data_IF_304602454257
#
_entry.id   IF_304602454257
#
_cell.length_a   1.000
_cell.length_b   1.000
_cell.length_c   1.000
_cell.angle_alpha   90.00
_cell.angle_beta   90.00
_cell.angle_gamma   90.00
#
_symmetry.space_group_name_H-M   'P 1'
#
loop_
_entity.id
_entity.type
_entity.pdbx_description
1 polymer ?
#
# COMPACT_ATOMS: atom_id res chain seq x y z
N UNK A 1 -10.88 -18.55 -6.03
CA UNK A 1 -10.31 -17.59 -6.35
C UNK A 1 -10.95 -16.41 -5.09
N UNK A 2 -10.23 -15.58 -4.60
CA UNK A 2 -9.95 -14.32 -3.69
C UNK A 2 -11.33 -13.26 -4.78
N UNK A 3 -12.41 -13.43 -3.85
CA UNK A 3 -13.19 -12.46 -5.13
C UNK A 3 -13.44 -10.93 -5.23
N UNK A 4 -11.85 -10.78 -5.12
CA UNK A 4 -10.96 -9.61 -4.93
C UNK A 4 -10.32 -9.59 -6.50
N UNK A 5 -10.57 -8.08 -7.35
CA UNK A 5 -9.74 -7.98 -8.33
C UNK A 5 -8.12 -7.82 -7.37
N UNK A 6 -7.34 -8.14 -8.55
CA UNK A 6 -5.74 -7.77 -7.96
C UNK A 6 -5.54 -6.43 -8.51
N UNK A 7 -5.16 -5.28 -7.37
CA UNK A 7 -5.22 -4.20 -7.37
C UNK A 7 -3.63 -3.87 -7.61
N UNK A 8 -2.65 -2.63 -8.65
CA UNK A 8 -1.54 -2.12 -8.31
C UNK A 8 -1.70 -0.73 -8.18
N UNK A 9 -1.23 -0.17 -7.10
CA UNK A 9 -1.22 1.30 -6.97
C UNK A 9 0.30 1.88 -6.92
N UNK A 10 0.29 2.51 -7.88
CA UNK A 10 1.16 3.52 -8.49
C UNK A 10 1.41 4.82 -7.84
N UNK A 11 2.41 5.11 -7.54
CA UNK A 11 2.88 6.44 -6.71
C UNK A 11 2.31 6.07 -5.42
N UNK A 12 3.29 5.52 -4.55
CA UNK A 12 2.66 5.14 -2.75
C UNK A 12 3.57 6.33 -2.50
N UNK A 13 3.01 7.71 -2.97
CA UNK A 13 3.41 8.90 -1.71
C UNK A 13 2.24 8.91 -0.91
N UNK A 14 2.21 10.10 -0.30
CA UNK A 14 0.95 10.34 1.01
C UNK A 14 -0.13 9.70 0.74
N UNK A 15 -1.03 10.25 -0.21
CA UNK A 15 -2.14 9.50 -0.40
C UNK A 15 -2.22 8.03 -1.25
N UNK A 16 -1.39 7.86 -2.22
CA UNK A 16 -0.87 6.70 -2.10
C UNK A 16 -1.06 5.66 -1.08
N UNK A 17 -0.02 5.90 -0.12
CA UNK A 17 0.07 5.33 1.30
C UNK A 17 -1.65 5.19 2.24
N UNK A 18 -1.88 6.40 1.96
CA UNK A 18 -3.27 6.06 2.68
C UNK A 18 -4.27 4.98 1.64
N UNK A 19 -4.81 5.33 0.56
CA UNK A 19 -5.19 4.41 -0.10
C UNK A 19 -4.68 2.74 0.08
N UNK A 20 -3.17 2.63 0.10
CA UNK A 20 -2.92 1.12 -0.04
C UNK A 20 -3.28 1.06 1.51
N UNK A 21 -3.04 1.39 2.77
CA UNK A 21 -3.78 1.20 4.00
C UNK A 21 -5.06 0.62 3.82
N UNK A 22 -5.88 1.17 3.88
CA UNK A 22 -7.55 1.09 3.41
C UNK A 22 -7.81 -0.46 2.65
N UNK A 23 -6.95 -0.54 1.82
CA UNK A 23 -6.95 -1.31 1.07
C UNK A 23 -6.52 -2.87 1.89
N UNK A 24 -5.33 -2.77 2.23
CA UNK A 24 -4.96 -3.54 3.16
C UNK A 24 -5.76 -4.22 4.21
N UNK A 25 -6.09 -2.95 5.33
CA UNK A 25 -7.27 -3.59 6.23
C UNK A 25 -8.43 -3.87 5.47
N UNK A 26 -8.83 -3.95 4.31
CA UNK A 26 -10.33 -4.90 3.70
C UNK A 26 -9.55 -5.99 3.04
N UNK A 27 -8.28 -6.51 2.87
CA UNK A 27 -7.69 -7.81 2.82
C UNK A 27 -7.38 -7.71 1.26
N UNK A 28 -7.85 -6.33 0.88
CA UNK A 28 -7.06 -6.03 -0.67
C UNK A 28 -6.07 -5.77 -0.77
N UNK A 29 -4.90 -6.07 0.09
CA UNK A 29 -3.49 -5.63 -0.14
C UNK A 29 -3.10 -5.51 -2.12
N UNK A 30 -2.84 -4.28 -1.93
CA UNK A 30 -2.20 -4.12 -3.25
C UNK A 30 -0.89 -4.31 -3.48
N UNK A 31 -0.28 -4.69 -5.16
CA UNK A 31 0.93 -4.17 -5.45
C UNK A 31 1.34 -2.98 -5.74
N UNK A 32 2.66 -2.48 -4.80
CA UNK A 32 3.21 -0.96 -4.70
C UNK A 32 4.38 -1.02 -6.29
N UNK A 33 3.91 0.27 -6.78
CA UNK A 33 4.79 0.64 -7.72
C UNK A 33 5.47 2.18 -7.40
N UNK A 34 6.34 2.18 -7.36
CA UNK A 34 7.15 3.66 -7.25
C UNK A 34 8.69 4.27 -7.60
N UNK A 35 8.83 5.37 -7.27
CA UNK A 35 10.37 5.91 -8.11
C UNK A 35 11.60 5.44 -6.87
N UNK A 36 11.24 5.33 -5.27
CA UNK A 36 12.07 4.49 -4.75
C UNK A 36 11.32 3.57 -3.99
N UNK A 37 12.64 2.69 -3.77
CA UNK A 37 12.51 1.15 -3.20
C UNK A 37 11.80 1.53 -1.61
N UNK A 38 11.07 1.18 -1.32
CA UNK A 38 10.27 0.79 0.11
C UNK A 38 10.58 -0.35 0.66
N UNK A 39 10.82 -1.54 1.80
CA UNK A 39 10.55 -2.16 2.21
C UNK A 39 9.10 -2.62 2.62
N UNK A 40 8.43 -1.65 2.92
CA UNK A 40 7.35 -1.10 3.43
C UNK A 40 6.88 0.18 3.30
N UNK A 41 5.58 0.17 3.38
CA UNK A 41 4.92 1.73 3.68
C UNK A 41 4.13 1.88 4.90
N UNK A 42 4.06 2.51 5.40
CA UNK A 42 3.09 2.99 6.65
C UNK A 42 2.89 4.32 6.85
N UNK A 43 1.37 4.42 7.14
CA UNK A 43 0.36 5.19 7.20
C UNK A 43 -0.02 5.43 8.46
N UNK A 44 0.83 6.79 9.52
CA UNK A 44 0.24 7.48 10.60
C UNK A 44 -0.59 7.82 10.56
N UNK A 45 -1.52 7.75 11.29
CA UNK A 45 -2.60 8.86 11.34
C UNK A 45 -3.78 9.02 13.17
N UNK A 46 -4.20 10.14 13.43
CA UNK A 46 -4.35 10.27 15.51
C UNK A 46 -4.92 8.56 15.81
N UNK A 47 -4.84 7.50 15.24
CA UNK A 47 -5.84 6.71 15.81
C UNK A 47 -4.96 5.22 15.68
N UNK A 48 -3.78 5.31 15.46
CA UNK A 48 -2.29 4.67 15.71
C UNK A 48 -1.71 4.39 13.70
N UNK A 49 -1.35 3.52 13.62
CA UNK A 49 -0.25 2.88 12.48
C UNK A 49 -0.61 1.97 11.53
N UNK A 50 -0.84 1.95 10.32
CA UNK A 50 -1.52 0.83 9.63
C UNK A 50 -0.16 0.47 8.98
N UNK A 51 0.43 -0.49 8.93
CA UNK A 51 1.34 -1.20 8.11
C UNK A 51 1.20 -2.10 7.07
N UNK A 52 1.48 -1.28 5.66
CA UNK A 52 1.29 -2.18 4.52
C UNK A 52 2.88 -2.20 3.77
N UNK A 53 2.84 -4.25 4.00
CA UNK A 53 3.86 -4.96 3.31
C UNK A 53 4.12 -4.83 2.02
N UNK A 54 5.34 -4.43 1.61
CA UNK A 54 6.24 -4.04 0.41
C UNK A 54 6.69 -5.12 -0.16
N UNK A 55 7.30 -4.73 -1.17
CA UNK A 55 8.28 -4.09 -1.41
C UNK A 55 7.12 -3.14 -2.29
N UNK A 56 7.82 -1.98 -2.29
CA UNK A 56 7.55 -0.99 -3.31
C UNK A 56 8.52 -1.37 -5.03
N UNK A 57 7.51 -1.96 -5.29
CA UNK A 57 8.72 -1.91 -6.85
C UNK A 57 9.28 -0.53 -7.74
N UNK A 58 10.21 -0.98 -8.25
CA UNK A 58 11.14 0.48 -8.74
C UNK A 58 11.74 0.19 -9.83
N UNK A 59 11.66 0.74 -10.94
CA UNK A 59 12.62 0.67 -12.25
C UNK A 59 14.15 1.05 -11.88
#
# INVERSE_FOLDING_TARGET
MSDHPTIALIGPGAIGTTIAAVLHEVGCTPVLCGRTAHSQLILRHDNGEIVVPGPVLSH
#
